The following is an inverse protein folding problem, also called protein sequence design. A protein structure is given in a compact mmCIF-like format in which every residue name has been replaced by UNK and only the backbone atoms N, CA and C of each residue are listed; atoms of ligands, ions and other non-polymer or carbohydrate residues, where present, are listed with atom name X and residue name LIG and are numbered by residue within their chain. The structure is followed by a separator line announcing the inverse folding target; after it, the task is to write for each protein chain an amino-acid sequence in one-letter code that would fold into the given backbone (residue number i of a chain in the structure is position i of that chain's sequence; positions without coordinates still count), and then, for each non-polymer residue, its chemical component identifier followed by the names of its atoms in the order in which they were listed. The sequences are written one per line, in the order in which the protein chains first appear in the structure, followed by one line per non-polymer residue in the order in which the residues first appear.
data_IF_464928417430
#
_entry.id   IF_464928417430
#
_cell.length_a   1.000
_cell.length_b   1.000
_cell.length_c   1.000
_cell.angle_alpha   90.00
_cell.angle_beta   90.00
_cell.angle_gamma   90.00
#
_symmetry.space_group_name_H-M   'P 1'
#
loop_
_entity.id
_entity.type
_entity.pdbx_description
1 polymer ?
#
# COMPACT_ATOMS: atom_id res chain seq x y z
N UNK A 1 17.61 -1.04 -34.70
CA UNK A 1 18.92 -0.34 -33.91
C UNK A 1 18.69 0.86 -33.32
N UNK A 2 18.59 2.20 -34.06
CA UNK A 2 18.10 3.50 -33.93
C UNK A 2 16.69 3.33 -33.13
N UNK A 3 15.42 2.70 -33.14
CA UNK A 3 14.38 2.91 -32.78
C UNK A 3 14.39 1.53 -31.42
N UNK A 4 15.37 0.85 -31.16
CA UNK A 4 15.37 0.34 -29.65
C UNK A 4 16.28 0.88 -28.59
N UNK A 5 16.87 2.19 -29.81
CA UNK A 5 18.14 2.66 -28.64
C UNK A 5 17.19 4.10 -27.92
N UNK A 6 16.37 4.19 -28.38
CA UNK A 6 15.45 6.13 -28.56
C UNK A 6 14.34 5.17 -27.71
N UNK A 7 14.03 3.83 -27.45
CA UNK A 7 12.74 3.13 -26.53
C UNK A 7 13.76 3.18 -25.14
N UNK A 8 15.08 2.22 -25.39
CA UNK A 8 16.15 2.20 -24.15
C UNK A 8 15.88 3.73 -23.26
N UNK A 9 16.46 4.74 -24.04
CA UNK A 9 16.75 5.83 -23.66
C UNK A 9 15.58 6.62 -22.86
N UNK A 10 14.37 6.54 -23.62
CA UNK A 10 13.21 6.67 -22.92
C UNK A 10 12.58 5.93 -21.71
N UNK A 11 13.01 4.80 -21.66
CA UNK A 11 13.07 3.78 -20.30
C UNK A 11 14.03 4.30 -19.07
N UNK A 12 15.05 4.49 -19.75
CA UNK A 12 16.42 4.79 -18.30
C UNK A 12 15.93 6.19 -18.10
N UNK A 13 15.82 7.17 -18.26
CA UNK A 13 15.19 8.70 -18.20
C UNK A 13 14.01 8.22 -17.37
N UNK A 14 12.94 7.47 -17.65
CA UNK A 14 11.28 7.19 -16.46
C UNK A 14 12.10 6.40 -15.57
N UNK A 15 13.12 5.48 -15.64
CA UNK A 15 13.57 5.05 -14.38
C UNK A 15 14.13 5.94 -13.45
N UNK A 16 15.31 6.44 -14.45
CA UNK A 16 16.01 7.57 -12.96
C UNK A 16 15.63 8.55 -12.76
N UNK A 17 13.90 8.70 -13.09
CA UNK A 17 13.59 10.35 -12.50
C UNK A 17 12.66 9.61 -11.48
N UNK A 18 11.88 8.23 -11.77
CA UNK A 18 10.84 7.37 -11.02
C UNK A 18 11.56 7.13 -9.32
N UNK A 19 12.90 7.11 -9.44
CA UNK A 19 13.92 6.51 -8.42
C UNK A 19 14.58 7.53 -7.53
N UNK A 20 14.34 8.82 -8.15
CA UNK A 20 15.16 9.99 -7.72
C UNK A 20 15.23 10.15 -6.10
N UNK A 21 15.94 10.50 -5.35
CA UNK A 21 16.13 10.31 -3.76
C UNK A 21 15.42 11.63 -3.75
N UNK A 22 15.40 12.67 -4.45
CA UNK A 22 14.63 14.14 -4.52
C UNK A 22 13.51 13.57 -4.20
N UNK A 23 12.56 12.65 -4.48
CA UNK A 23 11.37 12.74 -5.06
C UNK A 23 10.60 12.19 -3.05
N UNK A 24 9.61 13.16 -2.81
CA UNK A 24 9.02 13.18 -1.36
C UNK A 24 8.57 11.19 -0.98
N UNK A 25 8.09 11.19 -2.53
CA UNK A 25 7.19 9.35 -2.26
C UNK A 25 7.03 8.88 -4.09
N UNK A 26 6.72 7.61 -4.11
CA UNK A 26 6.50 7.24 -5.77
C UNK A 26 5.98 8.41 -6.12
N UNK A 27 6.37 8.81 -7.50
CA UNK A 27 5.82 9.51 -8.75
C UNK A 27 4.85 8.54 -9.54
N UNK A 28 3.40 8.84 -9.22
CA UNK A 28 2.74 7.82 -10.03
C UNK A 28 2.54 7.99 -11.30
N UNK A 29 2.71 9.12 -11.99
CA UNK A 29 2.47 9.62 -13.51
C UNK A 29 3.78 9.20 -14.02
N UNK A 30 4.52 9.23 -13.75
CA UNK A 30 6.36 8.70 -13.56
C UNK A 30 6.35 6.99 -14.06
N UNK A 31 5.67 6.05 -12.86
CA UNK A 31 5.92 5.17 -12.78
C UNK A 31 4.19 4.37 -13.99
N UNK A 32 3.84 4.93 -14.31
CA UNK A 32 2.82 4.31 -15.05
C UNK A 32 3.33 4.62 -16.77
N UNK A 33 3.47 6.15 -16.92
CA UNK A 33 4.47 6.21 -18.14
C UNK A 33 5.32 5.00 -18.29
N UNK A 34 6.38 4.46 -17.05
CA UNK A 34 7.00 3.58 -17.43
C UNK A 34 6.34 2.27 -17.79
N UNK A 35 5.19 2.17 -17.20
CA UNK A 35 4.15 0.54 -17.65
C UNK A 35 3.84 0.87 -18.89
N UNK A 36 3.42 2.17 -19.30
CA UNK A 36 2.80 2.30 -21.00
C UNK A 36 4.37 2.10 -21.37
N UNK A 37 5.46 2.37 -21.49
CA UNK A 37 6.46 2.06 -22.47
C UNK A 37 6.91 0.85 -22.18
N UNK A 38 7.51 0.32 -21.21
CA UNK A 38 7.15 -1.58 -21.10
C UNK A 38 5.99 -2.29 -22.07
N UNK A 39 5.24 -1.81 -21.75
CA UNK A 39 3.74 -2.61 -22.71
C UNK A 39 3.91 -2.01 -24.15
N UNK A 40 4.31 -0.78 -24.73
CA UNK A 40 4.23 -0.44 -25.92
C UNK A 40 5.81 -1.27 -26.70
N UNK A 41 6.73 -1.30 -25.76
CA UNK A 41 8.05 -1.74 -26.31
C UNK A 41 8.62 -2.89 -25.28
N UNK A 42 8.13 -4.09 -25.82
CA UNK A 42 8.46 -5.21 -25.16
C UNK A 42 9.86 -5.72 -25.23
N UNK A 43 10.80 -5.38 -26.52
CA UNK A 43 12.40 -5.40 -26.72
C UNK A 43 12.84 -4.81 -25.51
N UNK A 44 12.61 -3.76 -24.90
CA UNK A 44 13.48 -3.70 -23.79
C UNK A 44 13.22 -3.27 -22.58
N UNK A 45 12.21 -4.73 -22.40
CA UNK A 45 11.40 -5.05 -20.77
C UNK A 45 13.09 -5.48 -19.95
N UNK A 46 13.68 -6.38 -20.94
CA UNK A 46 14.73 -7.02 -19.86
C UNK A 46 16.15 -5.67 -19.58
N UNK A 47 15.88 -4.25 -20.43
CA UNK A 47 16.93 -3.47 -19.70
C UNK A 47 16.44 -2.87 -18.56
N UNK A 48 15.22 -2.22 -19.02
CA UNK A 48 14.05 -1.86 -17.80
C UNK A 48 14.53 -2.60 -15.97
N UNK A 49 14.47 -3.90 -16.48
CA UNK A 49 14.57 -4.70 -14.64
C UNK A 49 15.71 -4.67 -14.60
N UNK A 50 17.24 -4.72 -15.71
CA UNK A 50 18.41 -4.36 -14.79
C UNK A 50 18.71 -3.02 -14.88
N UNK A 51 18.01 -1.91 -15.36
CA UNK A 51 18.13 -0.49 -14.66
C UNK A 51 17.43 -0.78 -13.24
N UNK A 52 16.41 -1.29 -12.87
CA UNK A 52 15.46 -1.76 -11.91
C UNK A 52 16.58 -2.15 -10.50
N UNK A 53 16.95 -3.14 -11.06
CA UNK A 53 18.16 -4.06 -10.68
C UNK A 53 19.42 -2.97 -9.85
N UNK A 54 20.27 -2.46 -10.45
CA UNK A 54 21.18 -1.22 -10.59
C UNK A 54 20.40 -0.58 -8.96
N UNK A 55 19.15 0.19 -9.51
CA UNK A 55 18.77 0.67 -8.23
C UNK A 55 18.45 0.09 -6.78
N UNK A 56 17.83 -1.25 -7.41
CA UNK A 56 18.30 -1.90 -5.69
C UNK A 56 19.62 -1.88 -5.40
N UNK A 57 20.32 -2.02 -6.14
CA UNK A 57 21.92 -2.61 -5.47
C UNK A 57 22.75 -0.94 -5.08
N UNK A 58 21.63 0.20 -5.40
CA UNK A 58 22.77 1.45 -5.32
C UNK A 58 22.65 1.60 -3.58
N UNK A 59 22.59 1.29 -3.00
CA UNK A 59 22.93 1.20 -1.25
C UNK A 59 22.07 2.66 -0.69
N UNK A 60 20.97 3.29 -1.64
CA UNK A 60 20.59 4.67 -1.55
C UNK A 60 18.89 4.33 -0.79
N UNK A 61 18.58 4.53 0.45
CA UNK A 61 17.31 3.84 0.71
C UNK A 61 16.37 4.48 0.16
N UNK A 62 16.00 5.94 0.34
CA UNK A 62 15.15 6.10 -0.68
C UNK A 62 14.76 5.90 -2.13
N UNK A 63 16.05 5.67 -2.96
CA UNK A 63 16.51 5.56 -4.34
C UNK A 63 15.37 3.57 -4.20
N UNK A 64 16.11 2.65 -3.04
CA UNK A 64 15.89 1.62 -2.89
C UNK A 64 14.26 1.41 -2.92
N UNK A 65 14.15 2.27 -2.35
CA UNK A 65 12.29 2.34 -1.71
C UNK A 65 11.58 2.33 -2.92
N UNK A 66 12.04 3.26 -3.73
CA UNK A 66 11.18 3.84 -5.03
C UNK A 66 11.00 2.86 -6.07
N UNK A 67 12.16 2.68 -6.23
CA UNK A 67 12.45 0.95 -7.33
C UNK A 67 11.59 -0.43 -6.53
N UNK A 68 11.22 -0.58 -5.50
CA UNK A 68 10.43 -1.33 -4.86
C UNK A 68 9.14 -1.02 -5.59
N UNK A 69 9.15 -0.15 -5.26
CA UNK A 69 7.46 0.33 -5.45
C UNK A 69 6.85 0.48 -7.18
N UNK A 70 8.31 0.90 -7.98
CA UNK A 70 8.09 0.91 -9.52
C UNK A 70 8.09 -0.85 -9.79
N UNK A 71 8.89 -1.41 -9.26
CA UNK A 71 8.76 -2.49 -9.50
C UNK A 71 7.83 -3.53 -9.50
N UNK A 72 7.28 -3.16 -8.45
CA UNK A 72 5.45 -3.78 -8.05
C UNK A 72 4.36 -3.36 -9.35
N UNK A 73 4.62 -1.99 -9.36
CA UNK A 73 3.93 -1.49 -10.13
C UNK A 73 3.82 -2.08 -11.64
N UNK A 74 5.29 -2.10 -12.10
CA UNK A 74 5.49 -2.87 -13.40
C UNK A 74 4.73 -4.41 -13.40
N UNK A 75 5.09 -5.19 -12.04
CA UNK A 75 4.40 -6.45 -12.11
C UNK A 75 3.20 -6.42 -12.03
N UNK A 76 2.35 -5.66 -11.95
CA UNK A 76 1.07 -4.96 -11.56
C UNK A 76 0.54 -5.14 -12.93
N UNK A 77 1.00 -3.85 -13.87
CA UNK A 77 0.57 -3.50 -14.94
C UNK A 77 0.86 -4.07 -16.06
N UNK A 78 2.48 -4.60 -16.39
CA UNK A 78 3.04 -4.36 -17.56
C UNK A 78 3.26 -6.08 -18.16
N UNK A 79 4.10 -6.59 -18.97
CA UNK A 79 3.95 -7.45 -20.32
C UNK A 79 4.43 -8.34 -19.18
N UNK A 80 3.89 -9.75 -19.79
CA UNK A 80 4.82 -11.41 -19.28
C UNK A 80 6.07 -11.41 -19.21
N UNK A 81 6.51 -10.32 -19.83
CA UNK A 81 8.11 -10.17 -20.31
C UNK A 81 8.68 -9.86 -19.27
N UNK A 82 8.30 -8.74 -18.57
CA UNK A 82 8.61 -8.09 -17.24
C UNK A 82 8.80 -8.88 -16.04
N UNK A 83 7.15 -10.01 -16.19
CA UNK A 83 7.08 -11.32 -15.37
C UNK A 83 8.28 -12.25 -14.79
N UNK A 84 8.63 -12.53 -16.19
CA UNK A 84 9.75 -13.55 -16.42
C UNK A 84 10.90 -13.00 -15.81
N UNK A 85 11.23 -11.70 -16.30
CA UNK A 85 12.93 -11.36 -15.73
C UNK A 85 12.67 -10.86 -14.54
N UNK A 86 11.83 -10.07 -13.29
CA UNK A 86 11.29 -10.03 -12.17
C UNK A 86 11.48 -11.51 -11.41
N UNK A 87 10.75 -12.54 -12.60
CA UNK A 87 11.02 -14.08 -11.56
C UNK A 87 12.09 -14.57 -11.64
N UNK A 88 13.27 -13.91 -12.21
CA UNK A 88 14.62 -14.51 -12.55
C UNK A 88 15.44 -14.16 -11.12
N UNK A 89 15.83 -15.28 -10.41
CA UNK A 89 16.75 -15.79 -9.00
C UNK A 89 17.27 -14.63 -9.08
N UNK A 90 18.05 -14.00 -9.80
CA UNK A 90 18.79 -13.17 -10.07
C UNK A 90 18.31 -12.09 -9.73
N UNK A 91 16.85 -11.64 -10.19
CA UNK A 91 16.64 -10.33 -9.87
C UNK A 91 15.66 -10.44 -7.91
N UNK A 92 15.03 -11.08 -7.76
CA UNK A 92 14.63 -11.79 -6.59
C UNK A 92 15.86 -12.05 -5.53
N UNK A 93 16.87 -12.49 -6.26
CA UNK A 93 17.81 -12.55 -4.97
C UNK A 93 18.19 -11.20 -4.24
N UNK A 94 18.55 -10.36 -5.09
CA UNK A 94 18.45 -8.85 -4.63
C UNK A 94 17.58 -8.17 -3.77
N UNK A 95 16.12 -8.36 -3.97
CA UNK A 95 15.13 -8.10 -3.26
C UNK A 95 15.54 -9.20 -2.24
N UNK A 96 15.30 -10.05 -2.04
CA UNK A 96 15.58 -10.60 -0.76
C UNK A 96 16.76 -10.09 -0.16
N UNK A 97 17.84 -10.06 -0.82
CA UNK A 97 19.35 -9.01 0.02
C UNK A 97 19.16 -7.84 1.44
N UNK A 98 17.39 -7.63 0.85
CA UNK A 98 17.21 -6.43 1.48
C UNK A 98 16.05 -7.08 2.76
N UNK A 99 16.40 -7.93 2.96
CA UNK A 99 15.87 -8.42 3.97
C UNK A 99 16.43 -8.44 5.51
N UNK A 100 17.72 -8.15 5.04
CA UNK A 100 18.84 -8.07 6.14
C UNK A 100 18.17 -6.90 7.28
N UNK A 101 17.79 -5.99 6.56
CA UNK A 101 17.58 -4.17 7.17
C UNK A 101 18.74 -3.20 7.07
N UNK A 102 19.16 -3.65 6.50
CA UNK A 102 20.52 -2.92 6.49
C UNK A 102 20.36 -1.20 6.00
N UNK A 103 19.34 -1.55 4.72
CA UNK A 103 18.88 0.38 4.28
C UNK A 103 17.40 0.32 4.79
N UNK A 104 17.52 0.03 6.31
CA UNK A 104 15.98 0.53 7.28
C UNK A 104 14.66 -0.35 7.07
N UNK A 105 13.75 -0.28 8.03
CA UNK A 105 12.98 -1.17 8.28
C UNK A 105 11.30 -0.79 7.56
N UNK A 106 11.37 0.49 6.61
CA UNK A 106 10.66 0.34 5.59
C UNK A 106 11.22 -0.47 4.13
N UNK A 107 12.68 0.10 3.66
CA UNK A 107 12.88 -0.79 2.52
C UNK A 107 12.52 -2.52 2.40
N UNK A 108 12.90 -2.76 4.22
CA UNK A 108 12.90 -4.14 4.81
C UNK A 108 11.50 -4.71 4.59
N UNK A 109 10.43 -4.34 5.29
CA UNK A 109 9.32 -4.62 4.99
C UNK A 109 8.82 -4.41 3.81
N UNK A 110 9.06 -3.30 2.84
CA UNK A 110 8.70 -3.61 1.60
C UNK A 110 8.99 -4.99 0.72
N UNK A 111 10.40 -5.40 0.80
CA UNK A 111 10.97 -6.10 -0.24
C UNK A 111 10.34 -7.17 0.69
N UNK A 112 10.13 -7.54 1.94
CA UNK A 112 9.28 -8.95 2.32
C UNK A 112 8.21 -9.05 1.90
N UNK A 113 7.12 -8.11 2.00
CA UNK A 113 5.79 -7.94 1.68
C UNK A 113 6.16 -8.61 -0.35
N UNK A 114 6.44 -7.49 -1.03
CA UNK A 114 6.66 -7.67 -2.16
C UNK A 114 6.83 -9.55 -2.47
N UNK A 115 7.83 -10.12 -1.71
CA UNK A 115 8.49 -11.39 -1.99
C UNK A 115 6.89 -12.49 -1.66
N UNK A 116 6.04 -11.89 -0.38
CA UNK A 116 5.04 -12.74 -0.14
C UNK A 116 4.17 -12.45 -1.29
N UNK A 117 3.90 -11.45 -1.86
CA UNK A 117 2.63 -11.38 -2.82
C UNK A 117 3.01 -11.50 -3.84
N UNK A 118 4.06 -11.83 -4.13
CA UNK A 118 4.61 -12.25 -5.50
C UNK A 118 4.32 -14.10 -5.63
N UNK A 119 4.54 -14.48 -4.19
CA UNK A 119 4.73 -16.09 -4.41
C UNK A 119 3.48 -16.58 -4.36
N UNK A 120 2.79 -15.90 -3.48
CA UNK A 120 0.91 -16.17 -3.56
C UNK A 120 0.60 -15.73 -4.99
N UNK A 121 0.75 -14.84 -5.57
CA UNK A 121 0.16 -13.97 -6.93
C UNK A 121 0.35 -15.16 -7.75
N UNK A 122 1.66 -15.67 -8.41
CA UNK A 122 2.46 -16.35 -9.23
C UNK A 122 2.22 -17.42 -8.80
N UNK A 123 1.82 -18.24 -7.61
CA UNK A 123 1.56 -19.91 -7.50
C UNK A 123 0.71 -20.62 -8.81
N UNK A 124 1.54 -21.92 -8.61
CA UNK A 124 0.88 -22.64 -10.23
C UNK A 124 1.67 -22.29 -10.89
N UNK A 125 2.13 -20.83 -11.46
CA UNK A 125 2.79 -20.47 -12.91
C UNK A 125 4.27 -21.14 -12.89
N UNK A 126 4.60 -21.09 -14.18
CA UNK A 126 6.14 -21.73 -14.32
C UNK A 126 7.20 -20.75 -13.55
N UNK A 127 6.65 -19.54 -12.99
CA UNK A 127 7.73 -18.73 -12.69
C UNK A 127 8.28 -19.26 -11.17
N UNK A 128 8.38 -20.58 -10.81
CA UNK A 128 8.84 -21.04 -9.68
C UNK A 128 9.71 -20.14 -8.75
N UNK A 129 10.64 -19.05 -8.92
CA UNK A 129 11.38 -18.96 -8.60
C UNK A 129 10.92 -17.77 -7.48
N UNK A 130 10.06 -17.00 -7.79
CA UNK A 130 8.70 -16.55 -6.88
C UNK A 130 8.61 -17.59 -5.64
N UNK A 131 8.08 -18.63 -5.97
CA UNK A 131 8.05 -19.39 -4.19
C UNK A 131 9.22 -19.75 -3.75
N UNK A 132 10.31 -20.39 -4.45
CA UNK A 132 11.20 -20.60 -4.49
C UNK A 132 11.96 -19.63 -3.20
N UNK A 133 12.29 -18.55 -3.33
CA UNK A 133 12.91 -17.62 -2.67
C UNK A 133 12.07 -17.55 -1.90
N UNK A 134 10.67 -17.13 -1.41
CA UNK A 134 10.11 -16.61 -0.50
C UNK A 134 9.90 -18.69 0.51
N UNK A 135 9.93 -19.59 0.19
CA UNK A 135 9.73 -20.58 0.97
C UNK A 135 11.37 -20.55 1.44
N UNK A 136 12.55 -20.29 0.84
CA UNK A 136 14.06 -20.47 1.62
C UNK A 136 13.94 -19.08 2.33
N UNK A 137 13.41 -18.32 2.12
CA UNK A 137 13.67 -17.18 3.41
C UNK A 137 12.74 -17.44 4.49
N UNK A 138 12.00 -18.11 4.40
CA UNK A 138 10.95 -18.68 5.99
C UNK A 138 11.54 -19.98 6.51
N UNK A 139 12.58 -20.72 5.64
CA UNK A 139 13.00 -21.67 6.04
C UNK A 139 14.69 -21.31 6.62
N UNK A 140 14.52 -20.00 6.64
CA UNK A 140 16.27 -19.34 7.13
C UNK A 140 15.77 -18.22 8.60
N UNK A 141 14.16 -18.74 8.83
CA UNK A 141 13.61 -17.61 9.83
C UNK A 141 13.35 -16.36 9.81
N UNK A 142 13.32 -16.09 8.37
CA UNK A 142 13.06 -14.45 8.00
C UNK A 142 11.25 -14.28 8.07
N UNK A 143 10.92 -13.91 9.17
CA UNK A 143 9.31 -13.47 9.65
C UNK A 143 8.94 -11.99 8.31
N UNK A 144 8.13 -12.04 8.17
CA UNK A 144 7.03 -12.06 7.14
C UNK A 144 5.89 -10.70 7.59
N UNK A 145 5.66 -9.91 6.87
CA UNK A 145 4.36 -8.71 7.81
C UNK A 145 3.48 -9.20 7.27
N UNK A 146 2.47 -9.41 8.08
CA UNK A 146 1.21 -9.48 7.95
C UNK A 146 0.34 -8.91 6.45
N UNK A 147 0.12 -9.14 5.72
CA UNK A 147 -0.98 -8.58 4.32
C UNK A 147 -2.05 -8.27 4.68
N UNK A 148 -2.15 -6.78 4.80
CA UNK A 148 -2.90 -5.59 4.87
C UNK A 148 -4.19 -6.30 3.99
N UNK A 149 -5.06 -7.16 3.82
CA UNK A 149 -6.21 -7.73 3.30
C UNK A 149 -6.95 -6.55 1.85
N UNK A 150 -6.52 -6.03 1.22
CA UNK A 150 -7.36 -5.67 -0.47
C UNK A 150 -9.08 -5.97 0.01
N UNK A 151 -9.45 -5.13 1.08
CA UNK A 151 -10.93 -5.48 1.01
C UNK A 151 -11.41 -5.45 -0.26
N UNK A 152 -12.70 -6.18 -0.74
CA UNK A 152 -13.40 -6.13 -1.91
C UNK A 152 -13.83 -4.97 -2.57
N UNK A 153 -13.64 -4.29 -3.86
CA UNK A 153 -14.27 -3.16 -3.88
C UNK A 153 -15.49 -3.42 -4.74
N UNK A 154 -16.95 -3.75 -3.68
CA UNK A 154 -18.20 -3.73 -4.55
C UNK A 154 -18.66 -2.64 -5.59
N UNK A 155 -18.15 -2.06 -6.43
CA UNK A 155 -18.88 -1.04 -7.68
C UNK A 155 -20.18 -1.60 -8.04
N UNK A 156 -21.66 -1.06 -7.49
CA UNK A 156 -22.57 -1.24 -8.68
C UNK A 156 -21.91 0.64 -9.37
N UNK A 157 -23.33 0.31 -10.53
CA UNK A 157 -22.83 0.93 -11.69
C UNK A 157 -22.68 2.73 -11.70
N UNK A 158 -22.13 2.80 -12.81
CA UNK A 158 -21.37 4.31 -13.56
C UNK A 158 -23.02 5.21 -13.53
N UNK A 159 -23.46 6.50 -13.17
CA UNK A 159 -23.84 7.41 -13.88
C UNK A 159 -23.27 8.63 -14.19
N UNK A 160 -22.57 8.91 -15.26
CA UNK A 160 -21.95 10.41 -15.62
C UNK A 160 -22.74 11.37 -14.86
N UNK A 161 -22.03 12.82 -14.77
CA UNK A 161 -21.67 13.62 -15.45
C UNK A 161 -20.87 14.59 -14.70
N UNK A 162 -19.58 15.20 -15.57
CA UNK A 162 -19.32 16.54 -15.81
C UNK A 162 -18.12 17.22 -14.55
N UNK A 163 -17.34 17.98 -15.37
CA UNK A 163 -16.10 18.40 -15.11
C UNK A 163 -15.72 19.29 -14.52
N UNK A 164 -14.43 18.96 -13.51
CA UNK A 164 -12.93 20.21 -13.18
C UNK A 164 -13.27 20.73 -11.73
N UNK A 165 -11.96 20.59 -11.56
CA UNK A 165 -11.42 21.24 -10.19
C UNK A 165 -11.06 20.24 -9.37
N UNK A 166 -9.96 19.91 -8.94
CA UNK A 166 -9.12 19.12 -7.96
C UNK A 166 -9.57 17.32 -7.51
N UNK A 167 -8.40 16.77 -8.08
CA UNK A 167 -8.92 15.54 -7.31
C UNK A 167 -7.80 15.01 -6.28
N UNK A 168 -7.23 16.18 -5.57
CA UNK A 168 -6.65 15.54 -4.11
C UNK A 168 -7.44 16.01 -2.99
N UNK A 169 -8.57 17.64 -2.97
CA UNK A 169 -9.43 17.85 -2.49
C UNK A 169 -10.95 16.79 -2.38
N UNK A 170 -11.16 16.17 -3.77
CA UNK A 170 -12.34 15.47 -3.79
C UNK A 170 -11.66 13.97 -2.83
N UNK A 171 -10.72 13.57 -2.96
CA UNK A 171 -10.64 12.62 -2.27
C UNK A 171 -10.38 12.57 -0.67
N UNK A 172 -9.82 13.72 -0.38
CA UNK A 172 -9.89 14.66 1.76
C UNK A 172 -11.56 14.26 1.91
N UNK A 173 -12.31 15.08 1.65
CA UNK A 173 -13.63 15.70 1.57
C UNK A 173 -14.14 14.11 1.35
N UNK A 174 -13.96 13.07 0.79
CA UNK A 174 -14.90 11.75 0.55
C UNK A 174 -14.30 11.47 1.72
N UNK A 175 -13.12 10.90 2.08
CA UNK A 175 -12.15 10.32 3.19
C UNK A 175 -13.14 11.03 4.59
N UNK A 176 -13.08 12.56 5.02
CA UNK A 176 -13.68 13.27 6.11
C UNK A 176 -15.43 12.54 6.11
N UNK A 177 -15.95 12.86 4.70
CA UNK A 177 -17.51 12.27 4.84
C UNK A 177 -17.73 10.68 4.84
N UNK A 178 -16.24 9.87 4.96
CA UNK A 178 -17.10 8.51 5.51
C UNK A 178 -16.14 8.47 6.64
N UNK A 179 -15.90 8.64 7.18
CA UNK A 179 -15.38 9.44 8.60
C UNK A 179 -16.61 9.88 9.33
N UNK A 180 -16.93 10.80 8.46
CA UNK A 180 -18.42 11.60 9.39
C UNK A 180 -19.60 10.17 9.11
N UNK A 181 -19.97 9.06 8.42
CA UNK A 181 -20.79 8.22 8.22
C UNK A 181 -20.39 7.13 9.16
N UNK A 182 -19.22 6.82 9.20
CA UNK A 182 -18.31 6.10 10.40
C UNK A 182 -18.54 6.40 11.32
N UNK A 183 -18.63 7.30 11.77
CA UNK A 183 -18.59 7.90 13.51
C UNK A 183 -20.20 7.95 13.85
N UNK A 184 -21.46 8.61 12.79
CA UNK A 184 -22.55 8.02 12.73
C UNK A 184 -23.21 7.08 13.10
N UNK A 185 -22.52 5.78 12.22
CA UNK A 185 -22.45 4.47 12.88
C UNK A 185 -22.01 4.45 14.10
N UNK A 186 -21.06 4.69 14.83
CA UNK A 186 -20.79 3.99 16.23
C UNK A 186 -21.35 5.49 17.41
N UNK A 187 -21.80 6.12 16.27
CA UNK A 187 -22.84 7.03 17.76
C UNK A 187 -24.51 6.61 17.85
N UNK A 188 -24.76 5.47 16.54
CA UNK A 188 -25.79 5.02 16.65
C UNK A 188 -25.55 3.78 17.67
N UNK A 189 -24.38 2.90 17.41
CA UNK A 189 -24.14 1.89 18.28
C UNK A 189 -23.88 2.24 19.66
N UNK A 190 -23.56 3.17 20.00
CA UNK A 190 -23.46 3.44 21.46
C UNK A 190 -25.06 4.05 22.47
N UNK A 191 -25.41 4.58 21.50
CA UNK A 191 -26.99 4.51 21.84
C UNK A 191 -27.61 3.57 21.93
N UNK A 192 -27.77 2.30 21.11
CA UNK A 192 -28.31 0.94 21.36
C UNK A 192 -27.43 0.12 22.30
N UNK A 193 -26.18 0.57 22.82
CA UNK A 193 -25.59 -0.31 23.82
C UNK A 193 -26.20 0.38 25.00
N UNK A 194 -26.46 1.74 25.03
CA UNK A 194 -27.17 2.37 26.43
C UNK A 194 -28.03 2.13 26.91
N UNK A 195 -29.40 2.00 25.49
CA UNK A 195 -30.50 1.22 25.39
C UNK A 195 -30.54 -0.17 25.90
N UNK A 196 -29.66 -0.96 25.54
CA UNK A 196 -29.87 -2.46 25.98
C UNK A 196 -29.48 -2.56 27.17
N UNK A 197 -28.19 -1.80 27.52
CA UNK A 197 -27.78 -1.69 28.84
C UNK A 197 -28.94 -1.06 30.26
N UNK A 198 -29.60 -0.41 29.78
CA UNK A 198 -30.98 0.11 30.25
C UNK A 198 -31.79 -1.07 30.47
N UNK A 199 -32.00 -2.00 29.56
CA UNK A 199 -33.17 -2.98 29.71
C UNK A 199 -32.19 -3.96 30.37
N UNK A 200 -31.30 -4.31 30.96
CA UNK A 200 -30.85 -5.78 31.44
C UNK A 200 -30.75 -6.84 31.19
N UNK A 201 -30.46 -6.49 29.84
CA UNK A 201 -29.65 -7.46 29.13
C UNK A 201 -28.34 -7.77 28.98
N UNK A 202 -27.87 -8.91 29.40
CA UNK A 202 -26.72 -8.91 29.73
C UNK A 202 -25.85 -10.75 29.56
N UNK A 203 -24.58 -10.84 28.89
CA UNK A 203 -24.04 -11.77 28.27
C UNK A 203 -23.24 -11.22 26.62
N UNK A 204 -23.36 -12.06 26.06
CA UNK A 204 -22.69 -11.87 24.66
C UNK A 204 -23.27 -10.90 23.90
N UNK A 205 -24.45 -10.42 23.36
CA UNK A 205 -24.54 -9.12 22.57
C UNK A 205 -22.96 -7.97 22.96
N UNK A 206 -23.27 -7.90 24.74
CA UNK A 206 -22.79 -6.65 25.21
C UNK A 206 -21.27 -6.63 24.96
N UNK A 207 -21.00 -7.74 24.96
CA UNK A 207 -19.28 -8.48 24.84
C UNK A 207 -18.65 -7.94 23.35
N UNK A 208 -19.29 -8.70 22.61
CA UNK A 208 -19.54 -8.20 21.13
C UNK A 208 -19.60 -6.91 20.49
N UNK A 209 -20.18 -5.92 20.80
CA UNK A 209 -20.64 -4.52 20.99
C UNK A 209 -19.04 -3.42 21.78
N UNK A 210 -18.84 -4.10 23.30
CA UNK A 210 -17.34 -3.65 23.93
C UNK A 210 -16.40 -4.40 22.85
N UNK A 211 -15.78 -5.47 22.89
CA UNK A 211 -14.95 -5.51 21.51
C UNK A 211 -14.69 -4.98 20.57
N UNK A 212 -15.70 -4.26 20.13
CA UNK A 212 -16.20 -4.19 18.65
C UNK A 212 -15.31 -2.64 18.70
N UNK A 213 -16.15 -1.65 20.20
CA UNK A 213 -15.44 -0.34 20.45
C UNK A 213 -14.31 -0.01 21.07
N UNK A 214 -13.19 -1.35 21.69
CA UNK A 214 -12.11 -1.36 22.09
C UNK A 214 -11.28 -1.39 21.36
N UNK A 215 -11.81 -2.12 19.59
CA UNK A 215 -10.86 -2.15 18.23
C UNK A 215 -10.80 -0.73 17.69
N UNK A 216 -11.74 0.18 18.12
CA UNK A 216 -12.11 1.44 17.50
C UNK A 216 -10.94 2.29 18.05
N UNK A 217 -10.73 1.98 19.48
CA UNK A 217 -9.80 2.78 19.88
C UNK A 217 -8.67 3.24 19.23
N UNK A 218 -8.12 2.35 19.28
CA UNK A 218 -6.45 2.78 18.65
C UNK A 218 -6.69 3.82 16.95
N UNK A 219 -7.40 3.09 16.53
CA UNK A 219 -8.00 4.29 15.58
C UNK A 219 -8.28 5.41 15.34
N UNK A 220 -8.92 5.72 16.27
CA UNK A 220 -9.52 6.98 16.98
C UNK A 220 -8.22 7.99 17.09
N UNK A 221 -7.73 7.02 17.94
CA UNK A 221 -5.77 7.68 18.40
C UNK A 221 -5.23 7.68 17.59
N UNK A 222 -4.94 7.13 16.53
CA UNK A 222 -4.13 7.40 15.04
C UNK A 222 -4.68 8.76 14.52
N UNK A 223 -5.77 8.73 14.58
CA UNK A 223 -6.73 9.93 13.93
C UNK A 223 -6.61 11.14 13.89
N UNK A 224 -6.67 11.56 15.84
CA UNK A 224 -6.35 12.53 16.92
C UNK A 224 -5.19 13.31 16.74
N UNK A 225 -3.66 12.32 17.00
CA UNK A 225 -2.13 12.02 16.52
C UNK A 225 -1.96 12.78 15.12
N UNK A 226 -3.22 12.18 14.25
CA UNK A 226 -2.23 11.87 12.62
C UNK A 226 -2.64 13.07 12.13
N UNK A 227 -3.40 14.27 12.88
CA UNK A 227 -3.65 15.83 12.09
C UNK A 227 -4.42 16.50 11.97
N UNK A 228 -5.18 16.86 13.34
CA UNK A 228 -6.06 17.80 13.09
C UNK A 228 -6.23 18.95 14.95
N UNK A 229 -5.36 18.51 15.93
CA UNK A 229 -4.99 19.33 16.91
C UNK A 229 -5.24 21.04 16.39
N UNK A 230 -4.96 21.34 15.25
CA UNK A 230 -5.15 22.69 15.14
C UNK A 230 -5.93 23.26 14.40
N UNK A 231 -7.26 22.24 14.02
CA UNK A 231 -8.22 22.72 12.90
C UNK A 231 -9.58 22.25 13.50
N UNK A 232 -9.97 21.20 14.78
CA UNK A 232 -11.12 21.00 15.08
C UNK A 232 -11.39 21.77 16.08
N UNK A 233 -13.48 22.14 15.97
CA UNK A 233 -13.88 23.18 16.28
C UNK A 233 -14.21 22.58 18.10
N UNK A 234 -14.41 23.70 19.12
CA UNK A 234 -14.10 23.13 20.02
C UNK A 234 -14.98 22.40 20.80
N UNK A 235 -16.04 21.83 20.43
CA UNK A 235 -16.96 21.59 20.61
C UNK A 235 -16.88 19.69 19.86
N UNK A 236 -16.03 20.12 18.57
CA UNK A 236 -15.96 18.15 18.48
C UNK A 236 -14.63 17.66 19.44
N UNK A 237 -13.73 18.43 19.67
CA UNK A 237 -12.90 18.51 20.85
C UNK A 237 -13.26 18.01 21.97
N UNK A 238 -14.55 18.54 22.61
CA UNK A 238 -14.95 18.42 23.69
C UNK A 238 -15.78 17.25 23.94
N UNK A 239 -16.30 16.75 22.58
CA UNK A 239 -16.69 15.66 22.13
C UNK A 239 -15.95 14.00 22.24
N UNK A 240 -14.60 14.63 22.07
CA UNK A 240 -13.28 13.30 21.68
C UNK A 240 -12.98 13.53 23.67
N UNK A 241 -13.06 14.73 24.20
CA UNK A 241 -12.51 14.31 25.66
C UNK A 241 -13.59 13.99 26.40
N UNK A 242 -15.09 13.80 26.07
CA UNK A 242 -15.97 13.36 26.79
C UNK A 242 -16.22 11.41 26.79
N UNK A 243 -15.48 10.93 25.56
CA UNK A 243 -15.43 9.39 25.52
C UNK A 243 -14.18 8.81 26.61
N UNK A 244 -12.81 9.88 27.09
CA UNK A 244 -12.26 8.95 28.23
C UNK A 244 -12.98 9.20 29.44
N UNK A 245 -13.92 9.99 29.69
CA UNK A 245 -14.67 10.36 31.01
C UNK A 245 -15.35 9.41 31.48
N UNK A 246 -16.25 8.70 30.37
CA UNK A 246 -17.10 7.43 30.60
C UNK A 246 -16.57 6.42 30.96
N UNK A 247 -15.60 6.42 31.03
CA UNK A 247 -15.21 4.60 31.40
C UNK A 247 -14.35 4.82 32.94
N UNK A 248 -14.70 5.39 33.88
CA UNK A 248 -14.57 5.26 35.36
C UNK A 248 -15.70 5.12 35.90
#
# INVERSE_FOLDING_TARGET
MAEYAQELAEAEQLVARATDEALAGPEWALNIALCDCANAHHAVCDDIVRLLQRRLQSGRPKATLLALVLTETLVKNGPPAVHSQVGSRQFLNEVAALADGALGVDVQNRALLLIRQWADAFQGSELRAFQDVYRQLKLQGVAFPEAENDAPIFTPPSSAVEEDVAPERRTREQQIQKLHADLKVVQEKIKLLRELHTRGQTGDQLEDVLDFLRQCQPRMNTLIEGGIMGKIDERTLEECLNVGGGMD
#
